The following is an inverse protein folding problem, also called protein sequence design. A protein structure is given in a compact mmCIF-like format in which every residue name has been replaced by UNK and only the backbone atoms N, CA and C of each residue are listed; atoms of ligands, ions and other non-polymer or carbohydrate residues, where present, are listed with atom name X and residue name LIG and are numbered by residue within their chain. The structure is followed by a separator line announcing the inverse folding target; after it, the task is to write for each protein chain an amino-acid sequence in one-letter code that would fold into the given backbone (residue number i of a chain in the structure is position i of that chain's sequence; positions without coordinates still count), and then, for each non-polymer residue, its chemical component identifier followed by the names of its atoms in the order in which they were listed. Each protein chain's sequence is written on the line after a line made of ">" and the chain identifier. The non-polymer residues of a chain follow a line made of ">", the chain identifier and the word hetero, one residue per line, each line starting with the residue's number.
data_IF_571293741301
#
_entry.id   IF_571293741301
#
_cell.length_a   1.000
_cell.length_b   1.000
_cell.length_c   1.000
_cell.angle_alpha   90.00
_cell.angle_beta   90.00
_cell.angle_gamma   90.00
#
_symmetry.space_group_name_H-M   'P 1'
#
loop_
_entity.id
_entity.type
_entity.pdbx_description
1 polymer ?
#
# COMPACT_ATOMS: atom_id res chain seq x y z
N UNK A 1 -12.59 -5.12 20.64
CA UNK A 1 -12.10 -5.20 20.15
C UNK A 1 -11.97 -4.26 19.94
N UNK A 2 -11.57 -3.90 20.31
CA UNK A 2 -11.61 -2.98 20.37
C UNK A 2 -11.05 -2.36 19.08
N UNK A 3 -12.10 -2.70 18.85
CA UNK A 3 -11.91 -2.09 18.07
C UNK A 3 -11.86 -1.08 17.98
N UNK A 4 -12.01 -0.46 18.35
CA UNK A 4 -11.78 0.45 17.70
C UNK A 4 -10.51 1.04 18.03
N UNK A 5 -9.56 0.64 18.37
CA UNK A 5 -8.93 1.41 18.50
C UNK A 5 -7.86 1.44 17.21
N UNK A 6 -8.21 1.87 16.22
CA UNK A 6 -7.78 1.82 15.32
C UNK A 6 -6.76 2.19 14.83
N UNK A 7 -6.47 2.77 15.36
CA UNK A 7 -4.83 3.34 15.57
C UNK A 7 -3.97 1.77 15.52
N UNK A 8 -4.64 1.67 15.84
CA UNK A 8 -3.36 0.28 15.80
C UNK A 8 -3.15 0.03 14.53
N UNK A 9 -3.47 0.88 13.83
CA UNK A 9 -3.09 0.20 12.51
C UNK A 9 -1.55 1.27 12.24
N UNK A 10 -1.27 1.85 12.75
CA UNK A 10 -0.14 2.20 13.11
C UNK A 10 1.19 0.76 12.44
N UNK A 11 1.89 0.29 11.45
CA UNK A 11 2.77 -0.63 10.76
C UNK A 11 3.81 -0.32 10.54
N UNK A 12 4.19 0.69 11.15
CA UNK A 12 5.53 1.80 10.86
C UNK A 12 6.66 0.84 11.04
N UNK A 13 6.28 0.22 12.05
CA UNK A 13 7.41 -0.44 13.13
C UNK A 13 7.84 -1.73 12.08
N UNK A 14 6.82 -2.75 11.42
CA UNK A 14 7.13 -3.72 10.99
C UNK A 14 8.42 -3.84 10.25
N UNK A 15 8.86 -4.80 10.09
CA UNK A 15 9.95 -5.14 9.49
C UNK A 15 9.47 -5.94 7.93
N UNK A 16 9.58 -5.39 6.50
CA UNK A 16 8.36 -6.14 5.57
C UNK A 16 10.03 -6.40 4.55
N UNK A 17 11.07 -6.00 4.95
CA UNK A 17 12.31 -5.75 4.29
C UNK A 17 12.53 -7.27 3.26
N UNK A 18 11.90 -8.57 4.03
CA UNK A 18 11.94 -9.67 3.37
C UNK A 18 10.85 -10.33 2.41
N UNK A 19 10.06 -9.71 2.50
CA UNK A 19 8.69 -10.04 1.80
C UNK A 19 8.62 -9.61 0.49
N UNK A 20 8.47 -11.00 -0.34
CA UNK A 20 8.21 -10.47 -1.64
C UNK A 20 6.76 -10.81 -2.07
N UNK A 21 5.61 -10.93 -1.40
CA UNK A 21 4.27 -11.22 -2.27
C UNK A 21 3.29 -10.65 -0.91
N UNK A 22 3.02 -9.31 -1.30
CA UNK A 22 2.05 -8.25 -0.91
C UNK A 22 0.56 -8.62 -1.13
N UNK A 23 -0.04 -9.79 -2.03
CA UNK A 23 -0.90 -9.69 -2.66
C UNK A 23 -2.01 -9.64 -1.43
N UNK A 24 -2.85 -8.72 -1.94
CA UNK A 24 -4.22 -8.27 -0.64
C UNK A 24 -3.79 -8.02 0.61
N UNK A 25 -3.05 -7.41 0.53
CA UNK A 25 -2.21 -7.21 1.88
C UNK A 25 -2.58 -5.93 2.92
N UNK A 26 -4.02 -5.47 2.33
CA UNK A 26 -3.66 -4.18 2.95
C UNK A 26 -6.03 -3.76 2.89
N UNK A 27 -6.38 -3.43 3.70
CA UNK A 27 -7.83 -3.46 3.97
C UNK A 27 -7.99 -2.34 4.51
N UNK A 28 -8.14 -0.85 3.71
CA UNK A 28 -8.21 0.22 4.56
C UNK A 28 -9.48 1.02 4.47
N UNK A 29 -9.47 1.40 5.43
CA UNK A 29 -10.82 1.87 5.63
C UNK A 29 -10.77 3.27 6.79
N UNK A 30 -11.04 4.48 6.21
CA UNK A 30 -10.05 5.62 7.10
C UNK A 30 -8.98 5.53 8.59
N UNK A 31 -7.74 4.97 7.68
CA UNK A 31 -7.19 4.64 8.79
C UNK A 31 -5.69 4.92 7.96
N UNK A 32 -4.80 5.35 8.67
CA UNK A 32 -3.28 5.67 7.62
C UNK A 32 -2.57 4.86 8.48
N UNK A 33 -2.17 3.72 8.09
CA UNK A 33 -0.98 2.33 8.41
C UNK A 33 0.18 3.04 8.45
N UNK A 34 0.49 4.08 8.01
CA UNK A 34 1.96 4.61 8.33
C UNK A 34 2.98 3.89 7.70
N UNK A 35 2.99 3.49 6.51
CA UNK A 35 3.82 2.03 5.89
C UNK A 35 4.47 3.32 4.69
N UNK A 36 4.61 4.53 4.74
CA UNK A 36 5.51 5.29 3.64
C UNK A 36 6.69 4.93 3.83
N UNK A 37 7.50 4.32 4.50
CA UNK A 37 9.25 3.87 4.64
C UNK A 37 9.11 2.82 4.75
N UNK A 38 8.29 1.72 4.69
CA UNK A 38 8.70 0.70 4.59
C UNK A 38 9.85 0.08 3.40
N UNK A 39 10.84 -0.34 3.41
CA UNK A 39 11.67 -0.71 2.47
C UNK A 39 10.70 -2.53 2.35
N UNK A 40 10.27 -2.33 0.64
CA UNK A 40 9.61 -3.01 -0.37
C UNK A 40 10.42 -3.43 -1.23
N UNK A 41 11.30 -3.13 -1.35
CA UNK A 41 12.81 -3.16 -2.62
C UNK A 41 12.67 -4.67 -2.59
N UNK A 42 12.09 -5.94 -1.84
CA UNK A 42 12.46 -7.48 -2.41
C UNK A 42 10.88 -7.71 -2.70
N UNK A 43 10.43 -6.93 -3.01
CA UNK A 43 8.37 -7.26 -3.57
C UNK A 43 8.45 -7.55 -4.74
N UNK A 44 7.70 -8.85 -5.28
CA UNK A 44 7.78 -8.71 -6.94
C UNK A 44 5.77 -8.98 -7.01
N UNK A 45 5.41 -9.52 -6.08
CA UNK A 45 3.85 -9.18 -6.35
C UNK A 45 3.08 -8.05 -5.31
N UNK A 46 2.37 -7.15 -5.56
CA UNK A 46 1.29 -6.51 -4.74
C UNK A 46 0.33 -6.31 -5.77
N UNK A 47 -0.09 -7.17 -6.28
CA UNK A 47 -1.59 -6.89 -7.20
C UNK A 47 -2.94 -7.35 -6.04
N UNK A 48 -3.67 -6.27 -6.16
CA UNK A 48 -4.46 -6.05 -5.36
C UNK A 48 -4.02 -5.56 -3.89
N UNK A 49 -3.13 -5.15 -3.71
CA UNK A 49 -2.68 -4.40 -2.24
C UNK A 49 -3.11 -3.65 -1.48
N UNK A 50 -4.46 -2.65 -2.09
CA UNK A 50 -4.96 -2.28 -1.37
C UNK A 50 -6.92 -2.66 -2.28
N UNK A 51 -6.96 -3.63 -2.36
CA UNK A 51 -8.05 -4.17 -3.31
C UNK A 51 -9.31 -4.05 -2.68
N UNK A 52 -9.40 -3.99 -1.22
CA UNK A 52 -10.62 -4.41 -0.20
C UNK A 52 -10.75 -2.69 0.27
N UNK A 53 -9.60 -1.78 -0.06
CA UNK A 53 -10.06 -0.18 0.43
C UNK A 53 -11.12 0.30 -0.08
N UNK A 54 -11.83 1.21 0.39
CA UNK A 54 -13.02 1.85 -0.38
C UNK A 54 -12.48 3.41 0.03
N UNK A 55 -13.10 4.37 0.59
CA UNK A 55 -13.53 6.12 0.27
C UNK A 55 -12.06 5.65 2.13
N UNK A 56 -11.16 6.44 1.66
CA UNK A 56 -10.31 6.38 2.87
C UNK A 56 -9.64 8.15 2.55
N UNK A 57 -10.30 8.64 3.90
CA UNK A 57 -10.15 10.15 4.32
C UNK A 57 -8.50 10.25 4.26
N UNK A 58 -7.63 9.41 4.84
CA UNK A 58 -6.45 9.79 5.11
C UNK A 58 -5.35 9.27 3.86
N UNK A 59 -5.94 9.12 2.25
CA UNK A 59 -4.83 9.09 1.58
C UNK A 59 -3.87 10.07 1.15
N UNK A 60 -4.58 11.28 1.26
CA UNK A 60 -3.54 12.30 1.06
C UNK A 60 -1.94 12.15 2.04
N UNK A 61 -2.22 11.24 3.26
CA UNK A 61 -1.29 11.20 3.96
C UNK A 61 -0.39 9.99 3.65
N UNK A 62 -0.86 9.01 2.81
CA UNK A 62 0.09 7.97 2.60
C UNK A 62 0.63 8.14 1.43
N UNK A 63 1.83 8.74 1.07
CA UNK A 63 2.62 8.68 0.05
C UNK A 63 3.77 7.53 0.00
N UNK A 64 3.71 6.88 -0.94
CA UNK A 64 4.09 5.67 -0.95
C UNK A 64 5.34 6.19 -2.16
N UNK A 65 5.22 7.06 -2.75
CA UNK A 65 6.26 7.44 -3.97
C UNK A 65 7.72 7.37 -3.79
N UNK A 66 8.32 7.25 -2.21
CA UNK A 66 9.90 6.64 -1.95
C UNK A 66 9.92 5.27 -2.28
N UNK A 67 8.84 4.15 -2.21
CA UNK A 67 8.93 2.98 -2.25
C UNK A 67 9.67 2.45 -3.47
N UNK A 68 11.00 1.36 -3.34
CA UNK A 68 11.67 0.99 -4.42
C UNK A 68 10.61 -0.09 -4.99
N UNK A 69 9.86 -0.53 -5.76
CA UNK A 69 9.33 -0.65 -6.28
C UNK A 69 9.48 -1.47 -7.69
N UNK A 70 10.72 -1.42 -7.84
CA UNK A 70 11.58 -2.03 -9.34
C UNK A 70 11.61 -3.38 -9.79
N UNK A 71 11.43 -3.87 -8.55
CA UNK A 71 11.08 -5.81 -8.87
C UNK A 71 9.75 -6.49 -9.11
N UNK A 72 8.65 -5.42 -8.85
CA UNK A 72 7.26 -5.44 -8.55
C UNK A 72 7.12 -5.83 -10.25
N UNK A 73 6.65 -7.04 -10.46
CA UNK A 73 6.24 -7.44 -12.16
C UNK A 73 4.51 -7.59 -11.46
N UNK A 74 3.87 -7.94 -10.80
CA UNK A 74 2.43 -8.13 -10.76
C UNK A 74 1.97 -6.98 -10.04
N UNK A 75 0.97 -5.90 -10.51
CA UNK A 75 0.63 -4.73 -9.35
C UNK A 75 -0.71 -4.44 -9.76
N UNK A 76 -0.79 -5.67 -10.31
CA UNK A 76 -2.89 -5.31 -11.10
C UNK A 76 -3.68 -5.17 -10.08
N UNK A 77 -4.60 -4.07 -10.14
CA UNK A 77 -5.67 -3.66 -9.22
C UNK A 77 -4.77 -3.14 -7.43
N UNK A 78 -3.64 -2.66 -7.20
CA UNK A 78 -2.81 -2.29 -6.46
C UNK A 78 -3.94 -1.06 -6.15
N UNK A 79 -4.35 -0.57 -6.33
CA UNK A 79 -5.64 0.53 -5.60
C UNK A 79 -6.25 0.36 -5.67
N UNK A 80 -7.24 -0.88 -6.33
CA UNK A 80 -8.52 -1.39 -5.71
C UNK A 80 -9.32 -0.25 -6.31
N UNK A 81 -10.46 -0.02 -5.34
CA UNK A 81 -11.62 1.04 -5.73
C UNK A 81 -11.12 2.76 -5.11
N UNK A 82 -10.00 2.60 -5.18
CA UNK A 82 -9.33 4.23 -4.64
C UNK A 82 -9.19 4.65 -5.87
N UNK A 83 -9.51 5.54 -6.10
CA UNK A 83 -9.79 6.57 -7.20
C UNK A 83 -9.11 7.90 -7.26
N UNK A 84 -9.10 8.56 -6.19
CA UNK A 84 -8.80 9.79 -5.41
C UNK A 84 -7.49 10.02 -5.40
N UNK A 85 -6.74 8.88 -5.54
CA UNK A 85 -4.96 8.72 -4.66
C UNK A 85 -4.25 9.55 -5.73
N UNK A 86 -3.91 10.87 -5.08
CA UNK A 86 -2.77 11.63 -5.93
C UNK A 86 -1.70 11.08 -6.47
N UNK A 87 -1.75 11.26 -7.95
CA UNK A 87 0.01 10.68 -8.77
C UNK A 87 1.09 10.79 -7.91
N UNK A 88 1.05 12.15 -7.77
CA UNK A 88 2.39 12.15 -6.99
C UNK A 88 2.75 11.58 -5.48
N UNK A 89 1.90 10.21 -4.83
CA UNK A 89 2.12 10.33 -3.92
C UNK A 89 2.11 8.15 -4.23
N UNK A 90 1.75 8.03 -5.45
CA UNK A 90 1.95 6.86 -5.69
C UNK A 90 3.16 6.18 -6.00
N UNK A 91 3.17 4.59 -5.82
CA UNK A 91 4.91 4.41 -6.24
C UNK A 91 4.91 3.96 -7.53
N UNK A 92 5.94 4.02 -8.00
CA UNK A 92 6.15 4.31 -9.58
C UNK A 92 6.68 3.15 -10.04
N UNK A 93 5.79 2.02 -10.45
CA UNK A 93 5.80 0.75 -10.76
C UNK A 93 6.28 0.99 -12.57
N UNK A 94 7.72 -0.06 -13.01
CA UNK A 94 7.69 0.71 -13.82
C UNK A 94 7.49 -1.14 -14.67
N UNK A 95 7.20 -2.19 -13.89
CA UNK A 95 7.67 -3.25 -15.02
C UNK A 95 5.91 -3.92 -14.89
N UNK A 96 5.33 -3.46 -14.38
CA UNK A 96 3.53 -3.90 -14.28
C UNK A 96 2.41 -2.52 -14.26
N UNK A 97 1.09 -2.64 -14.53
CA UNK A 97 0.35 -1.87 -14.60
C UNK A 97 -0.76 -1.82 -13.54
N UNK A 98 -0.46 -1.14 -12.69
CA UNK A 98 -1.36 -1.10 -11.45
C UNK A 98 -3.11 -0.79 -11.51
N UNK A 99 -3.46 -0.50 -13.14
CA UNK A 99 -4.63 -0.16 -13.27
C UNK A 99 -5.29 -1.73 -13.10
#
# INVERSE_FOLDING_TARGET
>A
MNSDKPVKSDLSYWDVSNVKDFRLAMQLENINPNINNWDVSKATNMSGFFSDSSNNKYIEGIDLSGWDVSKVTNCGGFFGSIINWPESKKPNFTNCNPD
#
